data_IF_574329561071
#
_entry.id   IF_574329561071
#
_cell.length_a   1.000
_cell.length_b   1.000
_cell.length_c   1.000
_cell.angle_alpha   90.00
_cell.angle_beta   90.00
_cell.angle_gamma   90.00
#
_symmetry.space_group_name_H-M   'P 1'
#
loop_
_entity.id
_entity.type
_entity.pdbx_description
1 polymer ?
#
# COMPACT_ATOMS: atom_id res chain seq x y z
N UNK A 1 9.99 -15.80 -12.42
CA UNK A 1 10.77 -15.69 -11.45
C UNK A 1 10.22 -14.41 -9.90
N UNK A 2 10.47 -14.39 -8.99
CA UNK A 2 10.08 -13.10 -7.86
C UNK A 2 10.69 -12.12 -8.26
N UNK A 3 10.12 -11.30 -7.89
CA UNK A 3 11.00 -9.47 -7.75
C UNK A 3 11.94 -9.83 -6.67
N UNK A 4 12.93 -8.84 -6.85
CA UNK A 4 14.16 -8.65 -5.99
C UNK A 4 15.26 -7.77 -6.24
N UNK A 5 15.53 -7.31 -4.91
CA UNK A 5 16.39 -6.11 -5.08
C UNK A 5 18.29 -7.27 -4.54
N UNK A 6 19.10 -6.90 -5.56
CA UNK A 6 20.70 -7.44 -5.48
C UNK A 6 21.45 -6.04 -5.30
N UNK A 7 22.38 -6.27 -4.28
CA UNK A 7 23.78 -5.59 -4.14
C UNK A 7 24.60 -6.26 -4.85
N UNK A 8 25.43 -6.19 -5.66
CA UNK A 8 26.66 -6.94 -5.80
C UNK A 8 27.81 -5.41 -5.55
N UNK A 9 28.51 -6.22 -3.89
CA UNK A 9 29.98 -5.98 -4.00
C UNK A 9 30.89 -5.74 -4.40
N UNK A 10 32.00 -5.65 -4.33
CA UNK A 10 33.37 -5.02 -5.20
C UNK A 10 34.32 -6.57 -5.05
N UNK A 11 34.24 -7.37 -4.18
CA UNK A 11 34.68 -8.47 -3.92
C UNK A 11 34.01 -9.93 -4.64
N UNK A 12 33.00 -9.74 -5.47
CA UNK A 12 32.49 -10.85 -5.65
C UNK A 12 31.36 -11.09 -4.59
N UNK A 13 31.27 -10.56 -3.93
CA UNK A 13 29.83 -10.83 -3.09
C UNK A 13 28.56 -10.08 -3.58
N UNK A 14 27.68 -11.12 -3.49
CA UNK A 14 26.46 -10.99 -4.06
C UNK A 14 24.77 -11.39 -3.12
N UNK A 15 24.50 -9.46 -2.72
CA UNK A 15 23.48 -10.09 -1.72
C UNK A 15 22.20 -9.83 -2.69
N UNK A 16 21.34 -11.05 -2.07
CA UNK A 16 19.87 -10.90 -2.83
C UNK A 16 18.76 -10.69 -1.47
N UNK A 17 17.64 -9.96 -1.82
CA UNK A 17 16.22 -9.78 -1.14
C UNK A 17 15.73 -11.12 -1.11
N UNK A 18 14.92 -11.63 0.13
CA UNK A 18 14.11 -12.19 0.03
C UNK A 18 12.69 -12.01 -0.44
N UNK A 19 12.55 -12.89 -1.43
CA UNK A 19 10.75 -12.38 -2.21
C UNK A 19 9.62 -12.90 -0.90
N UNK A 20 9.86 -13.32 -0.03
CA UNK A 20 8.96 -14.20 0.47
C UNK A 20 8.97 -13.40 2.20
N UNK A 21 7.89 -12.87 2.67
CA UNK A 21 8.15 -12.81 3.72
C UNK A 21 8.31 -13.63 4.85
N UNK A 22 8.73 -13.72 6.25
CA UNK A 22 9.08 -14.69 6.97
C UNK A 22 7.08 -15.34 7.30
N UNK A 23 7.34 -16.12 7.80
CA UNK A 23 5.68 -17.05 8.47
C UNK A 23 6.03 -16.23 9.96
N UNK A 24 5.05 -15.04 10.31
CA UNK A 24 4.84 -14.77 12.09
C UNK A 24 4.43 -15.62 12.44
N UNK A 25 3.63 -16.83 12.55
CA UNK A 25 3.20 -17.99 13.56
C UNK A 25 2.59 -19.13 12.03
N UNK A 26 2.82 -19.79 13.03
CA UNK A 26 2.60 -21.64 12.14
C UNK A 26 1.42 -20.77 11.25
N UNK A 27 1.60 -21.15 10.09
CA UNK A 27 0.51 -20.68 8.92
C UNK A 27 -0.26 -21.95 9.20
N UNK A 28 -1.51 -21.66 9.26
CA UNK A 28 -2.70 -22.28 8.96
C UNK A 28 -2.73 -23.57 7.80
N UNK A 29 -2.93 -24.62 8.37
CA UNK A 29 -2.59 -25.91 7.40
C UNK A 29 -2.64 -25.54 5.72
N UNK A 30 -1.91 -25.30 4.72
CA UNK A 30 -2.24 -25.33 3.33
C UNK A 30 -1.99 -23.85 2.94
N UNK A 31 -1.53 -23.15 3.66
CA UNK A 31 -1.11 -21.47 3.03
C UNK A 31 0.01 -21.63 2.06
N UNK A 32 -0.18 -20.48 1.46
CA UNK A 32 0.93 -20.12 0.16
C UNK A 32 1.73 -19.11 0.38
N UNK A 33 2.95 -18.33 0.30
CA UNK A 33 3.97 -18.03 0.33
C UNK A 33 3.43 -16.35 0.25
N UNK A 34 3.51 -15.85 1.26
CA UNK A 34 3.30 -14.09 0.98
C UNK A 34 4.33 -14.07 0.33
N UNK A 35 4.29 -13.28 -1.34
CA UNK A 35 5.41 -13.01 -1.84
C UNK A 35 5.17 -11.17 -1.63
N UNK A 36 6.27 -10.19 -1.52
CA UNK A 36 6.91 -8.86 -1.38
C UNK A 36 6.43 -8.23 -2.78
N UNK A 37 5.50 -7.28 -2.97
CA UNK A 37 5.62 -6.37 -4.37
C UNK A 37 4.63 -5.33 -3.73
N UNK A 38 4.59 -4.39 -5.12
CA UNK A 38 4.00 -3.05 -4.85
C UNK A 38 2.82 -3.46 -6.14
N UNK A 39 1.81 -3.29 -5.89
CA UNK A 39 0.58 -3.42 -7.43
C UNK A 39 0.87 -2.30 -8.41
N UNK A 40 0.91 -2.38 -9.45
CA UNK A 40 1.05 -1.57 -10.53
C UNK A 40 2.26 -0.88 -10.54
N UNK A 41 3.31 -1.38 -10.43
CA UNK A 41 4.21 -0.87 -10.70
C UNK A 41 4.95 -0.92 -11.93
N UNK A 42 6.24 -0.65 -12.85
CA UNK A 42 6.42 -1.09 -13.77
C UNK A 42 7.51 -2.39 -13.90
N UNK A 43 7.35 -3.14 -14.68
CA UNK A 43 7.75 -4.50 -15.11
C UNK A 43 9.70 -4.42 -15.63
N UNK A 44 10.73 -4.91 -15.17
CA UNK A 44 11.65 -5.12 -15.71
C UNK A 44 12.68 -5.24 -15.08
N UNK A 45 13.65 -4.64 -14.79
CA UNK A 45 15.33 -4.82 -14.70
C UNK A 45 15.88 -3.47 -14.59
N UNK A 46 16.30 -2.79 -13.67
CA UNK A 46 17.55 -1.65 -13.82
C UNK A 46 18.26 -1.91 -12.98
N UNK A 47 19.45 -1.12 -13.42
CA UNK A 47 20.93 -1.37 -12.36
C UNK A 47 21.24 -0.10 -12.34
N UNK A 48 22.07 0.11 -11.07
CA UNK A 48 22.49 1.52 -10.90
C UNK A 48 24.14 1.29 -9.90
N UNK A 49 25.08 2.29 -9.80
CA UNK A 49 25.71 2.61 -9.32
C UNK A 49 25.70 3.72 -8.48
N UNK A 50 24.74 4.77 -8.69
CA UNK A 50 24.17 5.98 -8.35
C UNK A 50 22.64 5.25 -7.29
N UNK A 51 22.84 5.57 -6.27
CA UNK A 51 21.78 5.31 -5.14
C UNK A 51 21.52 6.51 -4.23
N UNK A 52 20.14 6.84 -4.07
CA UNK A 52 19.96 7.77 -3.38
C UNK A 52 19.01 7.69 -2.38
N UNK A 53 19.47 7.99 -1.21
CA UNK A 53 18.21 8.16 -0.07
C UNK A 53 17.13 9.62 0.08
N UNK A 54 16.36 8.70 -0.64
CA UNK A 54 15.11 10.69 -0.25
C UNK A 54 14.32 10.28 0.93
N UNK A 55 14.50 10.01 2.07
CA UNK A 55 13.44 10.19 3.16
C UNK A 55 12.73 9.60 3.63
N UNK A 56 11.51 10.38 3.35
CA UNK A 56 9.78 9.93 3.17
C UNK A 56 9.50 9.92 1.56
N UNK A 57 10.32 10.79 0.59
CA UNK A 57 9.96 10.78 -0.74
C UNK A 57 9.02 11.99 -0.67
N UNK A 58 8.57 12.82 -0.50
CA UNK A 58 7.77 14.01 -0.17
C UNK A 58 8.75 14.90 -1.40
N UNK A 59 7.95 15.52 -1.47
CA UNK A 59 8.15 16.71 -2.71
C UNK A 59 9.54 17.48 -2.26
N UNK A 60 9.56 17.78 -0.67
CA UNK A 60 10.08 18.81 -0.10
C UNK A 60 11.42 18.11 0.17
N UNK A 61 11.55 16.78 0.13
CA UNK A 61 12.39 15.55 0.25
C UNK A 61 13.57 15.99 -0.93
N UNK A 62 13.08 15.60 -2.46
CA UNK A 62 13.84 15.92 -3.46
C UNK A 62 14.11 17.10 -3.76
N UNK A 63 13.51 18.15 -2.75
CA UNK A 63 14.01 19.63 -3.16
C UNK A 63 15.16 19.83 -2.28
N UNK A 64 15.23 19.21 -1.00
CA UNK A 64 16.37 19.45 -0.43
C UNK A 64 17.78 18.12 -0.74
N UNK A 65 17.40 17.26 -1.79
CA UNK A 65 18.30 16.72 -2.30
C UNK A 65 19.11 17.56 -3.26
N UNK A 66 18.45 18.49 -4.14
CA UNK A 66 18.89 19.18 -5.25
C UNK A 66 19.35 20.61 -4.77
N UNK A 67 19.07 21.09 -3.42
CA UNK A 67 19.81 21.83 -2.73
C UNK A 67 21.25 21.54 -2.39
N UNK A 68 21.27 20.74 -2.30
CA UNK A 68 22.79 19.72 -2.05
C UNK A 68 23.55 19.41 -3.13
N UNK A 69 23.07 19.54 -4.24
CA UNK A 69 24.03 19.19 -5.71
C UNK A 69 23.51 17.56 -5.78
N UNK A 70 22.40 16.80 -5.41
CA UNK A 70 22.40 15.16 -5.55
C UNK A 70 21.04 15.35 -6.93
N UNK A 71 21.60 14.63 -7.80
CA UNK A 71 20.57 14.00 -8.98
C UNK A 71 20.17 12.98 -8.71
N UNK A 72 18.87 12.70 -8.72
CA UNK A 72 18.17 11.37 -8.81
C UNK A 72 17.93 10.35 -10.33
N UNK A 73 18.36 11.40 -11.66
CA UNK A 73 18.35 10.89 -12.66
C UNK A 73 19.25 9.53 -13.01
N UNK A 74 18.77 8.56 -13.32
CA UNK A 74 19.01 7.43 -13.77
C UNK A 74 19.58 6.74 -12.06
N UNK A 75 19.15 6.86 -11.20
CA UNK A 75 19.62 5.99 -9.41
C UNK A 75 18.38 5.64 -9.32
N UNK A 76 18.75 4.25 -8.38
CA UNK A 76 18.16 3.98 -7.34
C UNK A 76 17.67 4.86 -6.33
N UNK A 77 16.19 4.90 -6.16
CA UNK A 77 16.30 5.84 -4.82
C UNK A 77 15.52 5.00 -3.89
N UNK A 78 15.96 4.84 -2.43
CA UNK A 78 15.53 4.39 -1.15
C UNK A 78 14.91 5.26 -0.45
N UNK A 79 13.67 5.08 -0.48
CA UNK A 79 12.55 5.64 0.33
C UNK A 79 11.54 5.09 1.30
N UNK A 80 11.92 5.55 2.77
CA UNK A 80 10.69 5.42 3.73
C UNK A 80 9.35 5.03 3.31
N UNK A 81 8.88 3.82 3.95
CA UNK A 81 6.79 4.21 3.92
C UNK A 81 6.91 5.24 5.04
N UNK A 82 5.59 5.68 4.91
CA UNK A 82 4.88 6.95 5.59
C UNK A 82 4.72 7.87 5.47
N UNK A 83 4.09 9.04 5.96
CA UNK A 83 4.21 10.49 5.60
C UNK A 83 3.03 10.66 4.45
N UNK A 84 3.12 10.14 3.33
CA UNK A 84 2.49 10.52 2.52
C UNK A 84 2.23 9.04 2.02
N UNK A 85 1.26 9.21 0.92
CA UNK A 85 0.69 7.88 -0.11
C UNK A 85 2.25 6.95 -1.12
N UNK A 86 2.21 5.95 -0.75
CA UNK A 86 3.36 4.96 -1.45
C UNK A 86 3.55 5.48 -3.25
N UNK A 87 2.46 5.47 -3.58
CA UNK A 87 2.56 5.87 -5.12
C UNK A 87 2.82 7.42 -5.14
N UNK A 88 2.46 8.45 -4.77
CA UNK A 88 3.22 9.46 -4.69
C UNK A 88 4.38 9.69 -4.83
N UNK A 89 5.15 8.88 -3.69
CA UNK A 89 6.76 8.76 -3.53
C UNK A 89 7.13 8.20 -4.56
N UNK A 90 6.83 7.65 -5.76
CA UNK A 90 7.26 6.57 -6.57
C UNK A 90 6.63 7.71 -7.90
N UNK A 91 5.66 8.20 -7.92
CA UNK A 91 5.63 9.46 -8.60
C UNK A 91 6.36 10.54 -8.62
N UNK A 92 7.00 10.97 -7.84
CA UNK A 92 7.99 12.04 -7.59
C UNK A 92 9.20 11.77 -7.65
N UNK A 93 9.20 10.03 -7.63
CA UNK A 93 10.67 9.56 -8.20
C UNK A 93 10.67 9.94 -9.73
N UNK A 94 9.88 9.26 -10.22
CA UNK A 94 9.88 9.31 -11.45
C UNK A 94 9.81 9.93 -12.70
N UNK A 95 8.63 11.28 -12.11
CA UNK A 95 9.15 12.53 -12.89
C UNK A 95 10.59 13.00 -12.66
N UNK A 96 11.35 13.21 -11.74
CA UNK A 96 12.96 13.58 -11.64
C UNK A 96 13.72 12.48 -12.46
N UNK A 97 13.41 11.27 -13.17
CA UNK A 97 14.30 10.79 -13.42
C UNK A 97 14.72 8.78 -13.60
N UNK A 98 14.19 8.61 -11.57
CA UNK A 98 14.17 7.69 -11.29
C UNK A 98 14.77 6.54 -11.70
N UNK A 99 15.92 5.49 -12.13
CA UNK A 99 15.51 4.29 -12.62
C UNK A 99 14.46 3.10 -11.83
N UNK A 100 14.54 3.56 -10.53
CA UNK A 100 14.18 2.63 -9.36
C UNK A 100 13.51 2.77 -8.46
N UNK A 101 12.79 2.63 -7.76
CA UNK A 101 12.45 3.22 -5.99
C UNK A 101 12.43 1.93 -5.53
N UNK A 102 13.14 1.65 -4.39
CA UNK A 102 13.16 0.68 -3.29
C UNK A 102 12.14 1.65 -2.10
N UNK A 103 11.04 0.78 -1.69
CA UNK A 103 10.35 1.49 -0.55
C UNK A 103 10.78 0.40 0.74
N UNK A 104 10.79 0.92 2.01
CA UNK A 104 11.55 0.53 3.01
C UNK A 104 10.60 0.35 4.35
N UNK A 105 10.23 -0.25 4.78
CA UNK A 105 9.52 0.18 6.28
C UNK A 105 10.59 0.62 7.55
N UNK A 106 11.46 1.79 7.86
CA UNK A 106 12.10 1.93 8.93
C UNK A 106 11.54 1.57 10.19
N UNK A 107 12.68 0.74 10.91
CA UNK A 107 12.63 0.45 12.45
C UNK A 107 11.87 1.80 13.04
N UNK A 108 12.35 3.11 12.83
CA UNK A 108 11.73 4.08 13.87
C UNK A 108 10.61 4.60 13.73
N UNK A 109 10.34 3.84 12.90
CA UNK A 109 8.76 4.23 12.37
C UNK A 109 7.69 2.61 12.69
N UNK A 110 8.30 1.43 12.55
CA UNK A 110 7.95 0.44 12.32
C UNK A 110 7.80 -0.44 14.43
N UNK A 111 9.11 -0.42 14.10
CA UNK A 111 9.41 -0.87 16.13
C UNK A 111 10.24 0.32 16.79
N UNK A 112 9.58 1.40 17.14
CA UNK A 112 10.65 2.34 17.74
C UNK A 112 11.10 1.75 19.13
N UNK A 113 10.53 0.86 20.20
CA UNK A 113 11.12 0.26 21.11
C UNK A 113 12.38 -0.98 21.00
N UNK A 114 12.67 -0.94 19.35
CA UNK A 114 13.65 -2.16 19.49
C UNK A 114 12.49 -3.55 18.88
N UNK A 115 14.05 -4.23 18.39
CA UNK A 115 13.85 -5.52 17.69
C UNK A 115 13.25 -6.75 18.65
N UNK A 116 13.37 -6.17 20.10
CA UNK A 116 12.79 -7.28 21.23
C UNK A 116 11.28 -6.74 21.72
N UNK A 117 10.90 -5.98 21.05
CA UNK A 117 9.75 -5.17 21.18
C UNK A 117 9.07 -5.18 20.01
N UNK A 118 8.53 -6.71 19.52
CA UNK A 118 8.05 -6.48 18.15
C UNK A 118 6.98 -7.63 18.61
N UNK A 119 5.91 -8.11 17.41
CA UNK A 119 4.94 -9.02 17.15
C UNK A 119 6.08 -10.71 17.26
N UNK A 120 5.14 -11.55 18.11
CA UNK A 120 4.40 -11.73 18.66
C UNK A 120 4.14 -11.14 19.95
N UNK A 121 5.58 -10.61 20.87
CA UNK A 121 5.08 -10.29 22.27
C UNK A 121 4.44 -8.65 22.13
N UNK A 122 4.31 -7.88 21.36
CA UNK A 122 4.31 -6.54 21.01
C UNK A 122 3.16 -6.03 19.77
N UNK A 123 2.53 -4.85 19.64
CA UNK A 123 1.99 -5.06 18.22
C UNK A 123 2.82 -3.98 17.06
N UNK A 124 4.26 -3.82 17.45
CA UNK A 124 4.86 -3.19 16.25
C UNK A 124 5.72 -4.59 15.57
N UNK A 125 6.21 -3.72 14.28
CA UNK A 125 6.49 -5.07 13.10
C UNK A 125 7.66 -5.90 13.69
N UNK A 126 7.89 -7.01 13.18
CA UNK A 126 8.65 -8.23 13.37
C UNK A 126 9.70 -7.49 12.15
N UNK A 127 11.07 -8.42 12.70
CA UNK A 127 12.06 -8.50 11.75
C UNK A 127 11.16 -9.18 10.70
N UNK A 128 12.01 -8.58 8.98
CA UNK A 128 11.35 -9.32 8.02
C UNK A 128 10.20 -8.72 7.33
N UNK A 129 9.24 -8.18 8.55
CA UNK A 129 8.04 -7.49 7.88
C UNK A 129 8.34 -6.83 6.64
N UNK A 130 7.62 -6.81 5.88
CA UNK A 130 7.63 -5.96 4.28
C UNK A 130 5.91 -5.14 4.40
N UNK A 131 5.70 -4.08 4.00
CA UNK A 131 4.49 -3.51 3.68
C UNK A 131 4.03 -3.59 2.35
N UNK A 132 3.09 -4.31 2.11
CA UNK A 132 2.41 -4.55 1.03
C UNK A 132 1.65 -3.64 0.69
N UNK A 133 1.63 -2.82 -0.39
CA UNK A 133 0.35 -1.82 -1.32
C UNK A 133 -0.06 -1.62 -2.49
N UNK A 134 -0.84 -1.24 -3.01
CA UNK A 134 -0.92 -0.52 -4.05
C UNK A 134 -0.19 0.85 -4.81
N UNK A 135 0.09 0.67 -5.42
CA UNK A 135 0.62 2.18 -6.15
C UNK A 135 -0.33 3.50 -6.76
N UNK A 136 -1.88 3.03 -6.85
CA UNK A 136 -2.67 3.54 -6.75
C UNK A 136 -3.76 3.81 -6.05
N UNK A 137 -4.46 4.85 -5.99
CA UNK A 137 -5.91 4.46 -4.96
C UNK A 137 -6.72 4.82 -5.51
N UNK A 138 -7.13 4.59 -6.84
CA UNK A 138 -8.95 4.94 -7.48
C UNK A 138 -9.29 4.14 -8.77
N UNK A 139 -10.41 3.05 -8.68
CA UNK A 139 -10.96 2.88 -10.04
C UNK A 139 -10.23 1.59 -10.59
N UNK A 140 -10.86 1.11 -11.78
CA UNK A 140 -10.37 0.46 -12.64
C UNK A 140 -9.45 0.81 -13.50
N UNK A 141 -8.39 0.68 -13.88
CA UNK A 141 -7.25 1.33 -14.80
C UNK A 141 -7.91 1.42 -15.67
N UNK A 142 -8.72 0.55 -16.57
CA UNK A 142 -8.90 0.57 -17.77
C UNK A 142 -10.87 1.02 -18.49
N UNK A 143 -11.39 1.54 -17.20
CA UNK A 143 -12.61 2.18 -17.30
C UNK A 143 -12.91 3.51 -16.54
N UNK A 144 -11.44 4.33 -16.36
CA UNK A 144 -12.07 5.84 -15.53
C UNK A 144 -13.09 6.51 -15.81
N UNK A 145 -13.89 6.69 -14.42
CA UNK A 145 -15.48 7.07 -14.78
C UNK A 145 -16.46 6.20 -15.87
N UNK A 146 -16.55 5.19 -15.57
CA UNK A 146 -17.31 4.27 -16.29
C UNK A 146 -16.86 2.82 -15.46
N UNK A 147 -18.57 2.07 -15.42
CA UNK A 147 -18.22 0.97 -14.94
C UNK A 147 -18.08 -0.27 -15.85
N UNK A 148 -17.45 -1.24 -15.17
CA UNK A 148 -17.07 -3.26 -15.84
C UNK A 148 -18.53 -3.76 -15.48
N UNK A 149 -19.78 -3.63 -15.10
CA UNK A 149 -20.58 -4.60 -14.71
C UNK A 149 -21.09 -5.04 -15.80
N UNK A 150 -21.18 -6.36 -16.44
CA UNK A 150 -21.76 -7.39 -17.17
C UNK A 150 -22.31 -6.60 -18.05
N UNK A 151 -22.50 -7.04 -19.22
CA UNK A 151 -23.13 -6.57 -20.36
C UNK A 151 -22.45 -5.39 -21.45
N UNK A 152 -21.63 -4.50 -20.83
CA UNK A 152 -21.43 -3.34 -21.54
C UNK A 152 -20.14 -3.46 -22.20
N UNK A 153 -19.74 -3.91 -23.49
CA UNK A 153 -18.74 -3.80 -24.54
C UNK A 153 -17.93 -2.64 -23.93
N UNK A 154 -16.14 -3.11 -23.68
CA UNK A 154 -15.17 -1.98 -23.60
C UNK A 154 -15.29 -0.79 -24.84
N UNK A 155 -16.75 -0.07 -24.82
CA UNK A 155 -16.44 1.07 -25.98
C UNK A 155 -15.49 2.44 -25.51
N UNK A 156 -14.58 2.20 -26.05
CA UNK A 156 -13.39 3.13 -25.52
C UNK A 156 -13.42 4.66 -24.95
N UNK A 157 -13.12 4.43 -23.60
CA UNK A 157 -13.33 6.16 -22.54
C UNK A 157 -12.58 6.94 -23.43
N UNK A 158 -13.41 7.85 -23.65
CA UNK A 158 -12.24 9.01 -23.50
C UNK A 158 -12.23 9.55 -22.18
N UNK A 159 -10.60 9.94 -21.73
CA UNK A 159 -10.37 10.80 -20.26
C UNK A 159 -10.68 11.46 -19.90
N UNK A 160 -11.71 11.12 -18.52
CA UNK A 160 -12.15 12.23 -17.73
C UNK A 160 -11.14 11.89 -16.88
N UNK A 161 -10.50 13.70 -16.16
CA UNK A 161 -9.56 14.10 -15.37
C UNK A 161 -9.41 12.58 -14.12
N UNK A 162 -8.67 11.52 -13.83
CA UNK A 162 -7.95 11.20 -12.32
C UNK A 162 -8.24 12.39 -11.61
N UNK A 163 -8.71 11.97 -10.24
CA UNK A 163 -7.78 13.09 -9.40
C UNK A 163 -6.35 13.22 -9.23
N UNK A 164 -5.81 11.64 -9.27
CA UNK A 164 -4.13 11.41 -8.97
C UNK A 164 -4.17 11.17 -10.89
N UNK A 165 -2.79 11.86 -10.30
CA UNK A 165 -1.50 11.65 -11.87
C UNK A 165 -1.52 10.11 -12.19
N UNK A 166 -2.09 9.23 -12.36
CA UNK A 166 -1.57 8.31 -12.37
C UNK A 166 -1.61 7.97 -14.22
N UNK A 167 -0.63 7.21 -14.81
CA UNK A 167 0.09 7.39 -16.24
C UNK A 167 -1.07 7.37 -17.02
N UNK A 168 -1.10 7.53 -18.54
CA UNK A 168 -2.40 6.98 -19.34
C UNK A 168 -2.76 5.62 -19.53
N UNK A 169 -2.17 4.60 -19.03
CA UNK A 169 -2.24 3.35 -19.50
C UNK A 169 -2.29 2.66 -18.60
N UNK A 170 -2.08 3.99 -16.67
CA UNK A 170 -2.77 3.04 -15.34
C UNK A 170 -1.47 2.66 -14.39
N UNK A 171 -0.39 2.55 -15.69
CA UNK A 171 0.64 1.99 -14.64
C UNK A 171 2.18 2.73 -14.33
N UNK A 172 2.37 2.65 -13.24
CA UNK A 172 3.94 3.66 -13.21
C UNK A 172 4.91 3.14 -14.14
N UNK A 173 5.92 3.89 -15.03
CA UNK A 173 6.84 3.23 -15.74
C UNK A 173 8.47 2.65 -14.98
N UNK A 174 8.46 3.63 -13.49
CA UNK A 174 9.33 3.19 -12.23
C UNK A 174 8.96 2.04 -11.67
N UNK A 175 10.02 0.93 -11.75
CA UNK A 175 9.80 0.16 -10.93
C UNK A 175 9.66 0.47 -9.39
N UNK A 176 9.01 -0.38 -8.67
CA UNK A 176 9.21 -0.43 -6.97
C UNK A 176 9.05 -1.46 -6.21
N UNK A 177 9.69 -1.79 -5.74
CA UNK A 177 9.76 -2.97 -4.76
C UNK A 177 10.05 -2.51 -3.24
N UNK A 178 8.57 -3.21 -1.87
CA UNK A 178 9.20 -2.72 -0.91
C UNK A 178 10.03 -4.04 -0.67
N UNK A 179 10.86 -3.40 0.61
CA UNK A 179 11.79 -4.12 1.30
C UNK A 179 11.48 -4.25 2.96
N UNK A 180 12.15 -5.04 3.20
CA UNK A 180 12.34 -5.89 4.68
C UNK A 180 13.25 -4.87 5.33
N UNK A 181 13.15 -4.13 6.69
CA UNK A 181 13.76 -3.96 7.72
C UNK A 181 14.21 -4.79 9.14
N UNK A 182 15.16 -5.02 9.14
CA UNK A 182 15.47 -5.55 10.18
C UNK A 182 16.28 -4.51 11.23
N UNK A 183 16.10 -4.55 12.77
CA UNK A 183 16.67 -3.54 13.89
C UNK A 183 17.93 -4.54 13.91
N UNK A 184 19.03 -3.43 14.45
CA UNK A 184 20.14 -4.15 14.91
C UNK A 184 20.24 -5.14 16.38
N UNK A 185 20.78 -6.46 16.22
CA UNK A 185 20.37 -7.06 17.16
C UNK A 185 19.61 -8.68 17.13
N UNK A 186 18.76 -8.36 16.04
CA UNK A 186 18.06 -9.50 15.77
C UNK A 186 19.34 -10.48 14.70
N UNK A 187 19.80 -11.61 15.39
CA UNK A 187 20.09 -13.12 14.89
C UNK A 187 19.47 -13.81 14.37
N UNK A 188 19.25 -13.67 12.98
CA UNK A 188 18.25 -14.57 12.83
C UNK A 188 18.86 -15.94 12.61
N UNK A 189 18.94 -17.07 12.62
CA UNK A 189 19.08 -18.70 12.87
C UNK A 189 20.08 -19.15 11.17
N UNK A 190 21.38 -18.35 11.20
CA UNK A 190 21.82 -18.89 9.82
C UNK A 190 23.05 -17.40 9.97
N UNK A 191 23.98 -17.35 9.17
CA UNK A 191 24.77 -16.70 9.03
C UNK A 191 24.51 -15.75 7.68
N UNK A 192 24.29 -14.63 8.24
CA UNK A 192 24.53 -13.15 7.01
C UNK A 192 22.75 -13.34 6.37
N UNK A 193 21.85 -12.65 6.97
CA UNK A 193 20.84 -12.09 6.92
C UNK A 193 20.62 -10.98 7.07
N UNK A 194 21.35 -9.27 6.70
CA UNK A 194 21.40 -8.13 6.79
C UNK A 194 19.87 -8.03 5.60
N UNK A 195 19.38 -7.34 5.86
CA UNK A 195 17.78 -6.95 5.09
C UNK A 195 18.77 -5.94 3.64
N UNK A 196 18.33 -5.71 2.60
CA UNK A 196 18.87 -5.50 1.57
C UNK A 196 18.84 -4.17 1.63
N UNK A 197 17.63 -3.51 2.37
CA UNK A 197 17.59 -1.46 2.82
C UNK A 197 18.64 -1.62 3.78
N UNK A 198 18.72 -2.41 4.98
CA UNK A 198 19.90 -2.12 5.43
C UNK A 198 21.44 -2.10 4.75
N UNK A 199 21.57 -3.28 4.66
CA UNK A 199 22.80 -2.97 3.77
C UNK A 199 22.90 -2.62 2.12
N UNK A 200 22.41 -2.11 1.46
CA UNK A 200 22.41 -1.39 0.50
C UNK A 200 22.77 0.35 1.50
N UNK A 201 22.15 0.50 2.23
CA UNK A 201 22.03 2.00 3.00
C UNK A 201 23.86 2.14 3.64
N UNK A 202 24.09 0.76 4.01
CA UNK A 202 25.38 0.90 4.96
C UNK A 202 26.54 0.83 3.66
N UNK A 203 25.92 0.77 2.69
CA UNK A 203 27.09 1.28 1.75
C UNK A 203 27.10 2.45 0.72
N UNK A 204 26.50 3.16 1.40
CA UNK A 204 25.63 4.67 0.77
C UNK A 204 26.79 5.71 1.42
N UNK A 205 27.58 6.04 0.36
CA UNK A 205 28.36 7.42 0.77
C UNK A 205 27.81 8.65 0.72
N UNK A 206 28.98 9.74 0.66
CA UNK A 206 28.06 10.78 0.33
C UNK A 206 27.71 11.92 1.72
N UNK A 207 27.26 12.89 1.56
CA UNK A 207 26.50 13.80 2.29
C UNK A 207 25.97 13.00 3.47
N UNK A 208 26.15 13.28 4.97
CA UNK A 208 25.25 12.70 5.87
C UNK A 208 24.41 13.21 5.94
N UNK A 209 22.94 12.88 6.11
CA UNK A 209 21.38 13.12 5.64
C UNK A 209 21.28 13.73 7.04
N UNK A 210 20.51 14.66 7.31
CA UNK A 210 20.22 15.24 8.43
C UNK A 210 19.52 14.53 9.31
N UNK A 211 19.58 15.02 10.90
CA UNK A 211 19.26 14.25 11.72
C UNK A 211 18.05 13.82 11.86
N UNK A 212 17.09 15.07 11.43
CA UNK A 212 15.90 14.46 11.08
C UNK A 212 15.28 13.57 9.85
N UNK A 213 16.20 12.88 9.14
CA UNK A 213 16.18 12.37 8.12
C UNK A 213 16.91 10.62 8.62
N UNK A 214 17.26 10.35 9.92
CA UNK A 214 18.10 9.59 10.47
C UNK A 214 16.92 8.41 10.85
N UNK A 215 17.18 7.25 11.23
CA UNK A 215 16.28 6.23 11.06
C UNK A 215 16.95 5.19 11.97
N UNK A 216 16.14 3.86 12.35
CA UNK A 216 16.16 3.05 13.15
C UNK A 216 17.16 1.29 12.36
N UNK A 217 17.75 1.88 11.72
CA UNK A 217 18.56 0.85 10.77
C UNK A 217 19.96 0.67 12.01
N UNK A 218 20.75 1.64 13.06
CA UNK A 218 21.72 1.87 13.71
C UNK A 218 23.24 1.41 12.78
N UNK A 219 22.93 2.57 11.64
CA UNK A 219 24.25 3.21 10.76
C UNK A 219 23.69 4.51 10.63
N UNK A 220 24.90 4.98 10.51
CA UNK A 220 24.48 6.78 10.18
C UNK A 220 24.25 6.52 8.03
N UNK A 221 22.92 7.47 8.29
CA UNK A 221 22.26 7.40 6.78
C UNK A 221 22.91 8.56 6.22
N UNK A 222 23.57 8.53 4.64
CA UNK A 222 24.03 9.10 4.33
C UNK A 222 22.81 9.95 3.18
N UNK A 223 22.94 10.81 2.08
CA UNK A 223 22.45 10.97 0.83
C UNK A 223 22.68 10.03 -0.09
N UNK A 224 23.74 9.70 -0.47
CA UNK A 224 24.57 9.07 -1.97
C UNK A 224 25.26 10.32 -2.61
N UNK A 225 25.14 10.07 -3.59
CA UNK A 225 24.79 9.07 -4.31
C UNK A 225 25.77 7.73 -4.78
N UNK A 226 27.16 8.02 -4.06
CA UNK A 226 28.15 6.68 -4.70
C UNK A 226 27.66 5.68 -3.28
N UNK A 227 27.87 4.51 -4.21
CA UNK A 227 28.72 3.31 -2.90
C UNK A 227 29.98 3.14 -2.98
N UNK A 228 30.07 2.46 -1.44
CA UNK A 228 31.61 2.29 -0.60
C UNK A 228 31.67 1.14 -2.03
N UNK A 229 33.09 1.18 -2.47
CA UNK A 229 33.76 0.31 -3.02
C UNK A 229 33.54 0.08 -4.37
N UNK A 230 32.25 1.20 -5.19
CA UNK A 230 31.85 0.87 -6.56
C UNK A 230 30.54 -0.06 -6.50
N UNK A 231 30.62 -0.60 -5.35
CA UNK A 231 29.16 -1.31 -5.62
C UNK A 231 27.88 -1.01 -6.23
N UNK A 232 27.09 -2.02 -6.70
CA UNK A 232 25.64 -1.44 -7.99
C UNK A 232 24.86 -2.30 -7.00
N UNK A 233 23.39 -1.70 -7.27
CA UNK A 233 22.18 -2.03 -6.81
C UNK A 233 21.99 -2.49 -7.77
N UNK A 234 20.38 -3.39 -8.51
CA UNK A 234 19.77 -4.14 -9.56
C UNK A 234 18.72 -4.07 -8.73
N UNK A 235 17.57 -3.97 -9.13
CA UNK A 235 16.22 -3.67 -8.92
C UNK A 235 15.89 -4.75 -9.90
N UNK A 236 14.84 -5.86 -9.57
CA UNK A 236 13.99 -6.25 -10.69
C UNK A 236 12.44 -7.12 -10.27
N UNK A 237 11.88 -6.15 -10.84
CA UNK A 237 10.34 -6.75 -11.13
C UNK A 237 9.64 -7.47 -12.12
N UNK A 238 9.06 -9.06 -11.86
CA UNK A 238 8.86 -9.38 -12.28
C UNK A 238 7.42 -9.49 -12.40
N UNK A 239 6.40 -8.82 -11.81
CA UNK A 239 4.93 -8.98 -11.41
C UNK A 239 4.07 -9.01 -13.16
N UNK A 240 3.46 -9.52 -12.90
CA UNK A 240 2.21 -9.92 -13.94
C UNK A 240 0.86 -9.16 -13.97
N UNK A 241 0.37 -8.22 -14.65
CA UNK A 241 -1.08 -7.56 -14.83
C UNK A 241 -2.23 -8.78 -15.47
N UNK A 242 -2.65 -9.25 -14.00
CA UNK A 242 -4.06 -10.19 -14.55
C UNK A 242 -5.01 -9.28 -14.22
N UNK A 243 -5.93 -9.51 -15.88
CA UNK A 243 -7.51 -8.75 -15.20
C UNK A 243 -8.50 -10.26 -14.56
N UNK A 244 -9.24 -9.53 -13.31
CA UNK A 244 -9.96 -10.52 -12.73
C UNK A 244 -11.08 -9.86 -12.60
N UNK A 245 -11.66 -11.12 -12.64
CA UNK A 245 -13.37 -10.69 -12.10
C UNK A 245 -13.39 -10.63 -10.26
N UNK A 246 -13.79 -10.23 -9.64
CA UNK A 246 -13.95 -9.24 -8.70
C UNK A 246 -15.42 -9.01 -8.36
N UNK A 247 -15.85 -9.56 -6.63
CA UNK A 247 -17.60 -9.38 -6.71
C UNK A 247 -17.74 -8.32 -5.26
N UNK A 248 -18.88 -7.45 -5.59
CA UNK A 248 -19.00 -6.63 -4.64
C UNK A 248 -20.04 -7.53 -3.93
N UNK A 249 -20.38 -7.50 -2.87
CA UNK A 249 -22.09 -8.12 -2.25
C UNK A 249 -22.60 -7.09 -1.11
N UNK A 250 -24.17 -7.24 -1.78
CA UNK A 250 -24.97 -6.07 -1.15
C UNK A 250 -25.87 -6.48 -0.53
N UNK A 251 -26.19 -6.01 0.90
CA UNK A 251 -27.59 -6.63 1.30
C UNK A 251 -28.16 -5.31 2.09
N UNK A 252 -29.77 -5.46 1.25
CA UNK A 252 -30.89 -4.33 1.34
C UNK A 252 -31.87 -4.63 2.29
N UNK A 253 -31.98 -3.35 3.23
CA UNK A 253 -33.20 -3.27 3.63
C UNK A 253 -34.12 -2.50 3.40
N UNK A 254 -34.92 -2.68 2.56
CA UNK A 254 -36.16 -1.73 1.97
C UNK A 254 -36.77 -0.86 3.48
N UNK A 255 -36.61 0.55 3.09
CA UNK A 255 -37.29 1.53 3.86
C UNK A 255 -39.13 1.26 3.89
N UNK A 256 -39.37 1.62 5.03
CA UNK A 256 -41.02 1.83 4.85
C UNK A 256 -41.36 2.99 4.46
N UNK A 257 -40.87 3.81 4.59
CA UNK A 257 -41.81 5.59 4.53
C UNK A 257 -40.74 6.35 3.30
N UNK A 258 -39.21 5.85 3.12
CA UNK A 258 -38.43 6.46 1.88
C UNK A 258 -37.80 5.46 1.75
N UNK A 259 -37.98 4.42 0.90
CA UNK A 259 -37.41 3.25 0.35
C UNK A 259 -36.45 3.81 -1.14
N UNK A 260 -36.64 5.32 -1.56
CA UNK A 260 -35.86 5.83 -2.28
C UNK A 260 -35.16 6.47 -1.54
N UNK A 261 -34.79 6.66 -0.38
CA UNK A 261 -33.47 7.51 -0.13
C UNK A 261 -31.98 6.22 1.34
N UNK A 262 -30.94 6.11 0.52
CA UNK A 262 -30.08 5.20 1.17
C UNK A 262 -29.30 5.62 2.31
N UNK A 263 -29.16 4.98 3.40
CA UNK A 263 -27.78 5.00 4.55
C UNK A 263 -27.20 3.68 3.93
N UNK A 264 -25.82 4.18 3.26
CA UNK A 264 -24.50 2.89 3.08
C UNK A 264 -23.97 2.35 3.61
N UNK A 265 -24.28 1.27 4.88
CA UNK A 265 -23.12 0.76 4.78
C UNK A 265 -21.94 0.29 4.30
N UNK A 266 -20.59 0.60 4.43
CA UNK A 266 -19.15 -0.14 3.29
C UNK A 266 -18.58 -0.38 4.13
N UNK A 267 -17.67 -1.63 3.97
CA UNK A 267 -16.60 -2.28 4.58
C UNK A 267 -16.03 -3.21 3.28
N UNK A 268 -14.79 -3.11 3.13
CA UNK A 268 -13.82 -4.26 1.84
C UNK A 268 -13.41 -5.27 2.48
N UNK A 269 -13.66 -6.40 2.12
CA UNK A 269 -13.20 -7.76 2.60
C UNK A 269 -12.06 -8.24 1.54
N UNK A 270 -11.08 -7.50 1.14
CA UNK A 270 -10.28 -8.40 0.44
C UNK A 270 -9.06 -7.52 1.27
N UNK A 271 -8.26 -8.58 1.51
CA UNK A 271 -6.88 -8.18 2.06
C UNK A 271 -5.62 -8.39 1.45
N UNK A 272 -4.22 -8.12 1.68
CA UNK A 272 -2.71 -8.50 1.27
C UNK A 272 -2.65 -9.47 1.67
N UNK A 273 -2.72 -9.84 3.14
CA UNK A 273 -2.50 -11.33 3.78
C UNK A 273 -3.80 -11.80 4.78
N UNK A 274 -3.64 -12.08 5.55
CA UNK A 274 -4.88 -12.76 6.82
C UNK A 274 -5.95 -11.12 6.63
N UNK A 275 -5.87 -9.67 6.98
CA UNK A 275 -6.18 -9.15 6.85
C UNK A 275 -6.79 -8.89 8.30
N UNK A 276 -6.09 -9.32 9.35
CA UNK A 276 -6.69 -9.27 10.74
C UNK A 276 -7.25 -7.93 11.39
N UNK A 277 -6.22 -7.01 11.21
CA UNK A 277 -7.14 -5.75 11.32
C UNK A 277 -7.77 -4.73 10.22
N UNK A 278 -6.96 -4.56 8.93
CA UNK A 278 -7.63 -3.96 7.78
C UNK A 278 -7.60 -5.22 6.78
N UNK A 279 -8.70 -5.60 6.66
CA UNK A 279 -10.42 -5.15 6.42
C UNK A 279 -11.11 -6.02 7.86
N UNK A 280 -10.16 -7.09 8.18
CA UNK A 280 -11.54 -8.24 9.08
C UNK A 280 -12.19 -7.92 10.06
N UNK A 281 -11.32 -6.39 11.02
CA UNK A 281 -11.73 -6.53 12.38
C UNK A 281 -12.86 -5.41 11.54
N UNK A 282 -13.08 -4.61 10.24
CA UNK A 282 -14.46 -4.09 10.33
C UNK A 282 -15.27 -4.73 9.55
N UNK A 283 -15.01 -6.13 9.22
CA UNK A 283 -15.78 -7.24 8.43
C UNK A 283 -16.81 -7.75 9.30
N UNK A 284 -15.97 -8.15 10.48
CA UNK A 284 -16.36 -8.73 11.53
C UNK A 284 -17.56 -7.95 12.84
N UNK A 285 -17.43 -6.36 12.17
CA UNK A 285 -18.49 -5.58 13.10
C UNK A 285 -19.53 -5.51 12.03
N UNK A 286 -19.36 -5.37 10.74
CA UNK A 286 -20.11 -5.32 9.31
C UNK A 286 -21.40 -6.46 9.95
N UNK A 287 -20.70 -7.76 9.68
CA UNK A 287 -21.86 -8.92 9.74
C UNK A 287 -22.29 -8.59 10.99
N UNK A 288 -21.98 -8.65 12.06
CA UNK A 288 -22.67 -8.28 13.60
C UNK A 288 -23.93 -7.34 13.16
N UNK A 289 -23.42 -6.07 12.64
CA UNK A 289 -24.49 -5.27 12.41
C UNK A 289 -25.46 -5.79 11.75
N UNK A 290 -25.14 -6.34 10.50
CA UNK A 290 -26.05 -7.30 9.24
C UNK A 290 -26.60 -7.91 10.13
N UNK A 291 -26.33 -9.41 11.23
CA UNK A 291 -27.33 -10.04 11.80
C UNK A 291 -28.35 -9.46 12.55
N UNK A 292 -27.77 -8.37 13.59
CA UNK A 292 -28.84 -7.27 14.62
C UNK A 292 -30.08 -7.15 13.90
N UNK A 293 -29.69 -6.21 12.68
CA UNK A 293 -30.44 -5.90 11.78
C UNK A 293 -31.33 -6.20 10.79
N UNK A 294 -30.91 -7.98 10.58
CA UNK A 294 -31.82 -9.09 10.54
C UNK A 294 -32.50 -9.45 11.26
N UNK A 295 -32.66 -9.71 12.64
CA UNK A 295 -33.32 -10.37 13.12
C UNK A 295 -34.37 -9.05 14.08
N UNK A 296 -34.06 -7.82 13.84
CA UNK A 296 -34.92 -6.96 13.73
C UNK A 296 -36.17 -6.79 12.84
N UNK A 297 -35.65 -7.18 11.64
CA UNK A 297 -36.59 -7.30 10.80
C UNK A 297 -36.96 -8.24 10.30
N UNK A 298 -36.96 -9.34 10.67
CA UNK A 298 -37.63 -10.87 11.27
C UNK A 298 -38.53 -10.60 12.56
N UNK A 299 -38.71 -9.27 13.35
CA UNK A 299 -39.45 -9.19 14.29
C UNK A 299 -40.56 -8.29 13.95
N UNK A 300 -40.21 -7.82 12.26
CA UNK A 300 -40.98 -6.74 12.45
C UNK A 300 -40.56 -5.55 12.29
N UNK A 301 -39.82 -4.94 12.62
CA UNK A 301 -39.10 -3.72 12.68
C UNK A 301 -38.90 -3.52 11.30
N UNK A 302 -39.24 -2.23 10.72
CA UNK A 302 -38.35 -1.44 9.71
C UNK A 302 -37.83 -0.26 9.81
N UNK A 303 -36.80 -0.04 8.80
CA UNK A 303 -36.26 1.37 8.65
C UNK A 303 -37.00 2.40 7.98
N UNK A 304 -37.14 3.54 8.73
CA UNK A 304 -37.49 4.73 7.88
C UNK A 304 -37.33 4.89 6.13
N UNK A 305 -35.77 4.66 6.07
CA UNK A 305 -34.67 4.67 4.85
C UNK A 305 -34.39 3.53 4.75
N UNK A 306 -34.13 2.88 3.41
CA UNK A 306 -33.25 1.72 3.39
C UNK A 306 -32.35 1.68 3.81
N UNK A 307 -31.69 0.69 3.91
CA UNK A 307 -30.15 0.31 4.32
C UNK A 307 -29.72 -0.42 3.57
N UNK A 308 -28.34 -0.01 2.80
CA UNK A 308 -27.67 -0.90 1.85
C UNK A 308 -26.11 -1.43 2.48
N UNK A 309 -25.91 -2.04 2.73
CA UNK A 309 -24.52 -2.68 3.56
C UNK A 309 -23.89 -3.05 2.27
N UNK A 310 -22.37 -2.97 2.19
CA UNK A 310 -21.76 -3.09 0.95
C UNK A 310 -20.38 -3.91 1.86
N UNK A 311 -20.42 -4.65 1.10
CA UNK A 311 -18.92 -5.80 1.27
C UNK A 311 -18.03 -5.57 -0.51
N UNK A 312 -16.83 -4.37 -0.28
CA UNK A 312 -16.57 -4.05 -1.69
C UNK A 312 -15.02 -5.38 -1.63
N UNK A 313 -14.51 -5.62 -2.74
CA UNK A 313 -13.80 -6.27 -3.46
C UNK A 313 -12.82 -5.37 -4.37
N UNK A 314 -11.48 -5.69 -4.10
CA UNK A 314 -10.30 -4.97 -4.83
C UNK A 314 -10.13 -3.55 -4.10
N UNK A 315 -10.29 -3.36 -2.96
CA UNK A 315 -10.49 -2.67 -2.20
C UNK A 315 -8.30 -1.81 -2.20
N UNK A 316 -7.66 -3.13 -2.19
CA UNK A 316 -6.37 -3.30 -2.03
C UNK A 316 -5.58 -2.77 -3.38
N UNK A 317 -6.38 -2.85 -4.44
CA UNK A 317 -5.59 -2.75 -5.12
C UNK A 317 -6.45 -1.15 -5.93
N UNK A 318 -6.82 -0.65 -4.75
CA UNK A 318 -6.70 1.17 -5.41
C UNK A 318 -8.65 1.55 -5.77
N UNK A 319 -9.05 0.84 -4.24
CA UNK A 319 -10.51 1.17 -4.18
C UNK A 319 -11.52 0.68 -5.67
N UNK A 320 -11.06 -0.52 -5.97
CA UNK A 320 -11.71 -0.64 -7.17
C UNK A 320 -13.39 -0.94 -7.33
N UNK A 321 -13.75 -1.97 -6.29
CA UNK A 321 -15.52 -2.47 -6.24
C UNK A 321 -15.89 -1.40 -5.76
N UNK A 322 -15.71 -0.39 -4.87
CA UNK A 322 -16.62 0.77 -4.32
C UNK A 322 -16.53 1.48 -5.53
N UNK A 323 -15.29 1.84 -6.04
CA UNK A 323 -15.62 2.99 -7.26
C UNK A 323 -16.54 2.29 -8.45
N UNK A 324 -16.21 1.64 -8.77
CA UNK A 324 -16.83 0.87 -10.04
C UNK A 324 -18.18 1.11 -9.89
N UNK A 325 -19.09 0.40 -8.36
CA UNK A 325 -19.98 0.51 -7.81
C UNK A 325 -20.46 2.41 -8.09
N UNK A 326 -20.07 2.98 -7.21
CA UNK A 326 -19.93 4.38 -7.04
C UNK A 326 -19.92 5.17 -8.92
N UNK A 327 -19.59 4.85 -9.42
CA UNK A 327 -19.72 4.74 -11.13
C UNK A 327 -20.91 4.57 -11.42
N UNK A 328 -21.12 3.20 -11.95
CA UNK A 328 -22.78 2.51 -12.12
C UNK A 328 -23.87 3.31 -11.97
N UNK A 329 -23.84 3.68 -10.50
CA UNK A 329 -25.04 4.23 -10.02
C UNK A 329 -24.65 5.57 -9.50
N UNK A 330 -23.94 6.14 -10.36
CA UNK A 330 -23.56 8.17 -9.92
C UNK A 330 -25.12 8.62 -9.81
N UNK A 331 -25.70 8.32 -10.91
CA UNK A 331 -26.89 9.10 -10.63
C UNK A 331 -27.90 9.00 -9.28
N UNK A 332 -27.95 7.81 -9.46
CA UNK A 332 -29.07 7.62 -8.07
C UNK A 332 -28.30 7.88 -6.89
N UNK A 333 -26.81 7.58 -6.90
CA UNK A 333 -25.98 8.13 -4.65
C UNK A 333 -26.41 9.35 -5.33
N UNK A 334 -25.81 9.89 -5.97
CA UNK A 334 -26.04 11.41 -6.36
C UNK A 334 -27.23 12.12 -5.53
N UNK A 335 -28.56 11.93 -6.01
CA UNK A 335 -30.07 12.19 -5.58
C UNK A 335 -30.17 11.28 -4.45
N UNK A 336 -30.15 9.98 -4.25
CA UNK A 336 -30.82 9.72 -3.10
C UNK A 336 -29.96 9.34 -2.02
N UNK A 337 -28.39 9.04 -1.70
CA UNK A 337 -27.78 8.37 -1.28
C UNK A 337 -28.05 9.63 0.34
N UNK A 338 -28.66 9.53 1.07
CA UNK A 338 -28.18 10.05 2.30
C UNK A 338 -27.09 10.18 2.80
N UNK A 339 -26.17 9.21 3.46
CA UNK A 339 -24.78 9.05 3.98
C UNK A 339 -24.59 7.85 3.59
N UNK A 340 -23.21 8.21 3.45
CA UNK A 340 -21.89 6.73 3.35
C UNK A 340 -21.17 6.35 4.62
N UNK A 341 -21.27 5.70 5.40
CA UNK A 341 -20.68 5.30 6.55
C UNK A 341 -19.77 4.33 6.64
N UNK A 342 -18.07 4.67 6.42
CA UNK A 342 -17.12 3.40 5.80
C UNK A 342 -16.63 3.25 6.61
N UNK A 343 -16.79 1.57 7.56
CA UNK A 343 -16.09 0.84 8.01
C UNK A 343 -14.93 0.02 8.02
N UNK A 344 -13.59 -0.03 8.12
CA UNK A 344 -12.51 -0.42 7.05
C UNK A 344 -11.50 -1.20 8.23
N UNK A 345 -10.69 0.07 8.90
CA UNK A 345 -10.08 -0.46 10.16
C UNK A 345 -10.55 -0.02 11.33
N UNK A 346 -11.66 -0.86 12.01
CA UNK A 346 -11.96 0.02 13.45
C UNK A 346 -11.33 -0.60 14.32
N UNK A 347 -9.87 -0.81 14.54
CA UNK A 347 -9.03 -1.27 15.93
C UNK A 347 -7.33 -0.71 14.94
N UNK A 348 -7.30 1.01 14.96
CA UNK A 348 -5.69 1.03 15.28
C UNK A 348 -4.75 1.67 16.06
N UNK A 349 -5.50 1.35 17.40
CA UNK A 349 -5.06 1.43 18.95
C UNK A 349 -6.18 1.56 19.97
N UNK A 350 -5.86 1.82 21.14
CA UNK A 350 -6.86 1.63 22.23
C UNK A 350 -7.08 2.80 23.31
N UNK A 351 -6.15 3.97 22.34
CA UNK A 351 -6.18 5.20 23.14
C UNK A 351 -7.33 6.51 22.90
N UNK A 352 -7.65 6.53 21.73
CA UNK A 352 -8.94 7.41 21.66
C UNK A 352 -9.91 7.13 20.08
N UNK A 353 -11.37 7.43 20.37
CA UNK A 353 -11.95 7.23 19.59
C UNK A 353 -11.38 8.25 18.57
N UNK A 354 -11.26 8.03 16.66
CA UNK A 354 -10.90 8.62 15.59
C UNK A 354 -12.47 8.37 14.70
N UNK A 355 -12.81 9.65 13.88
CA UNK A 355 -13.69 9.62 13.33
C UNK A 355 -13.67 10.99 12.12
N UNK A 356 -13.35 10.52 10.73
CA UNK A 356 -13.89 11.49 10.04
C UNK A 356 -14.76 11.33 9.05
N UNK A 357 -15.27 12.94 8.66
CA UNK A 357 -16.74 12.84 8.09
C UNK A 357 -16.68 14.29 7.20
N UNK A 358 -17.18 14.65 6.43
CA UNK A 358 -17.40 15.78 5.58
C UNK A 358 -19.28 15.69 6.05
N UNK A 359 -19.74 17.12 5.86
CA UNK A 359 -21.20 17.13 5.91
C UNK A 359 -21.31 18.13 4.11
N UNK A 360 -22.42 17.13 3.69
CA UNK A 360 -22.83 18.21 2.57
C UNK A 360 -23.15 19.08 3.18
N UNK A 361 -22.47 19.87 3.59
CA UNK A 361 -23.13 21.66 3.47
C UNK A 361 -23.09 21.77 2.10
N UNK A 362 -24.94 21.90 1.78
CA UNK A 362 -25.54 22.09 0.50
C UNK A 362 -25.05 24.19 -0.15
#
# INVERSE_FOLDING_TARGET
MPNKVILNGTDGETFESTPIQPAVDAPPSGQQDIYSFNSFCGVGAAQSSSVVYANYGRDEDFHHLSEHNITIKNSIVFIRYGKLFRGDKVRFAESRGAAAVVLYTDPADAAPLGPLHTYPSTVFAPPGATQLGSLKLQGDLLTPGLSLLIGLSSARVRSRPVLHPCPADGLWRCLALPQESVPPGFVPAGPRRLTPARLTLSFLEGEEAPSTWQGGLNLTYHLGPELAGGAQVTVVVNDQHHRKTVYNVLGVIEGQEEPDRYVVVGNHYDAWTYGGVDPSSATAVVMELVRMFGEMHSSGWRPRRTMVFCSWAAEEYGVMGSTEFAEQFSTILKDRAVVYLNLDMVMDGNYSFRGHGSTNAA
#
